data_IF_954188762051
#
_entry.id   IF_954188762051
#
_cell.length_a   1.000
_cell.length_b   1.000
_cell.length_c   1.000
_cell.angle_alpha   90.00
_cell.angle_beta   90.00
_cell.angle_gamma   90.00
#
_symmetry.space_group_name_H-M   'P 1'
#
loop_
_entity.id
_entity.type
_entity.pdbx_description
1 polymer ?
#
# COMPACT_ATOMS: atom_id res chain seq x y z
N UNK A 1 -14.83 -10.66 -30.99
CA UNK A 1 -14.66 -10.69 -29.87
C UNK A 1 -16.15 -9.83 -28.70
N UNK A 2 -16.81 -10.58 -28.22
CA UNK A 2 -17.67 -9.31 -26.81
C UNK A 2 -17.06 -8.60 -26.64
N UNK A 3 -17.49 -7.55 -26.15
CA UNK A 3 -17.82 -6.63 -25.20
C UNK A 3 -17.22 -7.14 -24.23
N UNK A 4 -18.00 -7.96 -23.11
CA UNK A 4 -17.59 -8.62 -22.15
C UNK A 4 -15.88 -9.16 -22.18
N UNK A 5 -15.39 -9.89 -22.73
CA UNK A 5 -14.12 -10.38 -23.44
C UNK A 5 -13.02 -9.04 -23.43
N UNK A 6 -13.46 -7.92 -23.49
CA UNK A 6 -12.76 -7.22 -23.78
C UNK A 6 -12.35 -6.33 -22.97
N UNK A 7 -13.47 -6.19 -21.41
CA UNK A 7 -13.51 -5.53 -20.61
C UNK A 7 -12.97 -6.79 -19.42
N UNK A 8 -13.06 -7.92 -19.68
CA UNK A 8 -12.13 -9.06 -18.88
C UNK A 8 -10.62 -8.72 -18.75
N UNK A 9 -10.58 -8.42 -20.48
CA UNK A 9 -8.95 -8.21 -20.82
C UNK A 9 -8.44 -7.03 -19.33
N UNK A 10 -8.93 -5.89 -20.43
CA UNK A 10 -8.71 -4.92 -19.24
C UNK A 10 -8.90 -4.34 -17.98
N UNK A 11 -9.82 -4.98 -16.97
CA UNK A 11 -9.47 -5.88 -15.62
C UNK A 11 -8.46 -5.95 -15.28
N UNK A 12 -8.29 -7.74 -16.05
CA UNK A 12 -6.97 -8.46 -15.36
C UNK A 12 -5.60 -7.36 -15.63
N UNK A 13 -5.29 -6.58 -17.12
CA UNK A 13 -4.21 -6.18 -17.08
C UNK A 13 -4.12 -5.39 -16.32
N UNK A 14 -5.41 -3.82 -16.09
CA UNK A 14 -5.25 -3.17 -15.23
C UNK A 14 -4.96 -3.55 -13.53
N UNK A 15 -5.33 -4.66 -13.22
CA UNK A 15 -5.15 -5.11 -11.97
C UNK A 15 -3.87 -5.71 -11.41
N UNK A 16 -3.14 -6.29 -12.83
CA UNK A 16 -1.49 -6.58 -12.66
C UNK A 16 -0.83 -4.70 -12.57
N UNK A 17 -1.48 -4.34 -13.58
CA UNK A 17 -0.91 -3.12 -13.30
C UNK A 17 -0.58 -2.12 -11.86
N UNK A 18 -1.64 -2.30 -11.51
CA UNK A 18 -2.31 -1.73 -10.06
C UNK A 18 -1.41 -2.46 -9.22
N UNK A 19 -1.36 -3.65 -9.04
CA UNK A 19 -0.28 -4.84 -8.27
C UNK A 19 1.27 -4.01 -8.35
N UNK A 20 1.91 -4.21 -9.47
CA UNK A 20 2.55 -3.72 -9.90
C UNK A 20 3.18 -2.57 -9.06
N UNK A 21 2.66 -1.41 -9.55
CA UNK A 21 2.41 0.11 -8.64
C UNK A 21 2.60 -0.35 -7.42
N UNK A 22 1.94 -1.27 -6.55
CA UNK A 22 1.64 -1.26 -5.15
C UNK A 22 2.55 -2.15 -4.32
N UNK A 23 3.16 -3.06 -5.49
CA UNK A 23 4.64 -3.57 -4.83
C UNK A 23 5.68 -2.49 -4.71
N UNK A 24 5.81 -1.64 -5.89
CA UNK A 24 6.86 -0.50 -6.12
C UNK A 24 6.75 -0.05 -4.58
N UNK A 25 5.87 0.52 -4.05
CA UNK A 25 5.54 1.14 -2.93
C UNK A 25 5.79 0.54 -1.96
N UNK A 26 5.53 -0.93 -1.81
CA UNK A 26 5.19 -1.75 -0.65
C UNK A 26 7.37 -2.10 -0.15
N UNK A 27 7.63 -2.21 -1.14
CA UNK A 27 9.42 -2.69 -1.54
C UNK A 27 10.11 -1.30 -1.46
N UNK A 28 9.49 0.00 -2.17
CA UNK A 28 10.01 0.85 -1.65
C UNK A 28 10.36 1.35 0.01
N UNK A 29 9.41 1.51 0.69
CA UNK A 29 9.10 2.07 2.26
C UNK A 29 10.00 0.92 2.57
N UNK A 30 10.23 -0.14 2.23
CA UNK A 30 10.83 -1.26 2.89
C UNK A 30 12.49 -0.49 2.46
N UNK A 31 12.67 -0.29 1.63
CA UNK A 31 14.11 -0.04 0.83
C UNK A 31 15.09 1.36 1.70
N UNK A 32 13.39 2.37 1.79
CA UNK A 32 13.91 3.74 2.31
C UNK A 32 14.58 3.32 3.92
N UNK A 33 13.60 2.60 4.77
CA UNK A 33 13.94 2.40 5.71
C UNK A 33 14.74 1.43 6.34
N UNK A 34 15.93 1.24 5.42
CA UNK A 34 17.43 0.50 5.40
C UNK A 34 18.03 1.38 4.67
N UNK A 35 17.88 2.66 4.36
CA UNK A 35 19.01 3.57 3.63
C UNK A 35 19.63 4.59 4.72
N UNK A 36 21.27 4.44 4.02
CA UNK A 36 22.05 4.87 5.09
C UNK A 36 22.55 6.35 4.29
N UNK A 37 22.43 6.58 3.46
CA UNK A 37 22.41 7.82 2.21
C UNK A 37 21.34 8.69 2.18
N UNK A 38 21.58 9.87 2.05
CA UNK A 38 20.31 11.05 1.69
C UNK A 38 20.28 10.40 -0.05
N UNK A 39 21.37 10.21 -0.98
CA UNK A 39 20.81 9.78 -2.21
C UNK A 39 20.18 8.57 -2.59
N UNK A 40 20.42 7.76 -1.25
CA UNK A 40 19.54 6.11 -1.87
C UNK A 40 18.24 6.57 -1.30
N UNK A 41 18.15 7.42 -0.14
CA UNK A 41 16.52 7.93 -0.24
C UNK A 41 15.67 8.61 -1.31
N UNK A 42 16.40 9.61 -2.15
CA UNK A 42 15.96 10.25 -3.23
C UNK A 42 15.97 9.60 -4.44
N UNK A 43 16.95 8.89 -4.22
CA UNK A 43 16.59 7.77 -5.66
C UNK A 43 15.84 6.92 -5.45
N UNK A 44 15.31 6.12 -4.19
CA UNK A 44 13.73 5.40 -3.95
C UNK A 44 12.61 5.82 -4.12
N UNK A 45 12.20 6.80 -3.37
CA UNK A 45 11.85 7.95 -3.41
C UNK A 45 10.91 8.33 -4.64
N UNK A 46 11.79 9.28 -5.74
CA UNK A 46 12.14 8.97 -7.29
C UNK A 46 11.15 8.08 -8.04
N UNK A 47 11.67 6.71 -7.87
CA UNK A 47 10.83 5.91 -8.03
C UNK A 47 9.96 5.39 -7.86
N UNK A 48 9.22 5.44 -6.35
CA UNK A 48 7.81 5.69 -5.72
C UNK A 48 6.86 6.61 -6.21
N UNK A 49 7.62 7.74 -6.76
CA UNK A 49 6.57 9.04 -7.33
C UNK A 49 6.38 8.23 -8.82
N UNK A 50 7.09 7.51 -9.77
CA UNK A 50 6.94 7.56 -10.97
C UNK A 50 5.66 6.35 -11.06
N UNK A 51 5.40 5.47 -9.78
CA UNK A 51 4.32 4.94 -9.30
C UNK A 51 3.13 5.73 -9.26
N UNK A 52 3.04 6.86 -9.01
CA UNK A 52 2.21 7.67 -8.45
C UNK A 52 0.98 7.56 -9.41
N UNK A 53 1.30 7.84 -10.41
CA UNK A 53 0.17 7.69 -11.90
C UNK A 53 -0.02 6.18 -12.12
N UNK A 54 0.90 5.30 -12.20
CA UNK A 54 0.15 4.08 -12.28
C UNK A 54 -1.00 3.79 -11.55
N UNK A 55 -1.01 3.92 -9.82
CA UNK A 55 -1.53 3.30 -9.21
C UNK A 55 -3.44 3.64 -9.51
N UNK A 56 -3.42 5.11 -9.58
CA UNK A 56 -4.69 5.35 -9.67
C UNK A 56 -5.35 5.35 -11.27
N UNK A 57 -4.22 5.52 -12.59
CA UNK A 57 -4.89 5.26 -13.20
C UNK A 57 -5.51 3.60 -13.34
N UNK A 58 -4.23 2.74 -13.10
CA UNK A 58 -4.90 1.08 -12.87
C UNK A 58 -6.24 1.21 -12.10
N UNK A 59 -5.95 1.20 -11.19
CA UNK A 59 -7.06 1.60 -10.47
C UNK A 59 -8.84 1.67 -11.00
N UNK A 60 -8.84 3.21 -11.76
CA UNK A 60 -9.60 3.54 -12.37
C UNK A 60 -10.32 2.78 -13.74
N UNK A 61 -9.28 2.34 -14.05
CA UNK A 61 -9.73 1.31 -15.27
C UNK A 61 -10.03 0.30 -14.56
N UNK A 62 -9.54 -0.60 -13.36
CA UNK A 62 -10.34 -1.84 -12.94
C UNK A 62 -11.62 -1.65 -12.58
N UNK A 63 -11.93 -0.53 -11.46
CA UNK A 63 -13.42 0.00 -11.61
C UNK A 63 -14.34 -0.02 -12.58
N UNK A 64 -14.40 0.88 -13.86
CA UNK A 64 -14.65 1.06 -14.85
C UNK A 64 -14.74 -0.46 -15.67
N UNK A 65 -13.82 -1.21 -15.52
CA UNK A 65 -14.25 -2.59 -16.63
C UNK A 65 -14.97 -3.00 -15.85
N UNK A 66 -14.73 -3.63 -14.80
CA UNK A 66 -15.37 -4.48 -13.67
C UNK A 66 -16.77 -4.24 -13.07
N UNK A 67 -17.04 -2.57 -13.06
CA UNK A 67 -18.23 -1.90 -13.17
C UNK A 67 -18.92 -2.59 -14.35
N UNK A 68 -18.72 -2.31 -15.47
CA UNK A 68 -19.57 -2.68 -16.83
C UNK A 68 -19.64 -4.14 -16.76
N UNK A 69 -18.61 -5.03 -16.54
CA UNK A 69 -18.56 -6.80 -16.37
C UNK A 69 -19.89 -6.96 -15.04
N UNK A 70 -20.12 -6.00 -14.40
CA UNK A 70 -20.85 -6.46 -13.20
C UNK A 70 -22.23 -5.97 -13.85
N UNK A 71 -22.54 -5.27 -14.37
CA UNK A 71 -23.58 -4.16 -15.17
C UNK A 71 -24.36 -5.70 -16.28
N UNK A 72 -23.44 -5.78 -17.11
CA UNK A 72 -23.86 -6.68 -17.93
C UNK A 72 -24.30 -8.36 -18.02
N UNK A 73 -23.39 -8.72 -16.76
CA UNK A 73 -22.83 -10.39 -16.87
C UNK A 73 -23.15 -10.55 -15.23
N UNK A 74 -23.47 -9.88 -15.00
CA UNK A 74 -23.68 -10.38 -13.02
C UNK A 74 -24.91 -9.99 -12.12
N UNK A 75 -25.61 -8.65 -12.34
CA UNK A 75 -25.63 -7.15 -11.66
C UNK A 75 -25.12 -6.97 -10.11
N UNK A 76 -25.19 -5.93 -9.86
CA UNK A 76 -24.73 -5.24 -8.56
C UNK A 76 -25.30 -5.78 -7.30
N UNK A 77 -26.17 -6.78 -7.32
CA UNK A 77 -26.61 -7.14 -6.09
C UNK A 77 -25.61 -8.67 -5.54
N UNK A 78 -25.27 -8.53 -6.41
CA UNK A 78 -24.31 -10.23 -6.28
C UNK A 78 -23.30 -9.57 -4.48
N UNK A 79 -23.24 -10.57 -4.41
CA UNK A 79 -22.56 -10.14 -2.30
C UNK A 79 -21.45 -9.76 -2.57
N UNK A 80 -20.60 -11.10 -3.04
CA UNK A 80 -19.21 -10.36 -3.88
C UNK A 80 -18.85 -9.54 -4.13
N UNK A 81 -19.21 -9.10 -5.26
CA UNK A 81 -19.00 -7.86 -6.24
C UNK A 81 -19.47 -6.52 -5.31
N UNK A 82 -20.66 -6.62 -4.33
CA UNK A 82 -20.50 -5.61 -3.40
C UNK A 82 -19.61 -4.80 -2.88
N UNK A 83 -19.41 -6.41 -1.78
CA UNK A 83 -17.86 -6.34 -0.86
C UNK A 83 -17.14 -5.62 -1.35
N UNK A 84 -16.97 -6.41 -2.73
CA UNK A 84 -15.28 -5.99 -3.46
C UNK A 84 -15.68 -4.42 -3.68
N UNK A 85 -16.70 -4.01 -4.12
CA UNK A 85 -16.38 -2.44 -4.32
C UNK A 85 -16.60 -1.65 -3.40
N UNK A 86 -17.06 -2.11 -1.99
CA UNK A 86 -16.53 -1.39 -0.75
C UNK A 86 -15.52 -1.53 -0.11
N UNK A 87 -14.41 -2.28 -0.83
CA UNK A 87 -12.92 -2.65 -0.11
C UNK A 87 -12.28 -1.65 -1.07
N UNK A 88 -12.66 -1.80 -2.53
CA UNK A 88 -12.26 -0.57 -3.16
C UNK A 88 -12.41 1.00 -2.60
N UNK A 89 -13.76 1.55 -2.42
CA UNK A 89 -14.35 3.02 -1.77
C UNK A 89 -13.38 2.85 -0.67
N UNK A 90 -12.92 1.54 -0.06
CA UNK A 90 -12.47 2.29 1.58
C UNK A 90 -10.90 2.60 1.21
N UNK A 91 -10.21 2.03 0.18
CA UNK A 91 -8.62 1.44 -0.14
C UNK A 91 -7.96 2.81 -0.92
N UNK A 92 -9.02 3.51 -1.60
CA UNK A 92 -9.15 4.93 -2.63
C UNK A 92 -8.25 5.95 -1.76
N UNK A 93 -9.08 5.85 -0.24
CA UNK A 93 -8.83 7.45 0.27
C UNK A 93 -7.55 7.15 0.94
N UNK A 94 -6.82 5.81 1.68
CA UNK A 94 -5.88 5.23 2.26
C UNK A 94 -4.88 6.02 1.07
N UNK A 95 -4.84 5.26 -0.06
CA UNK A 95 -3.78 5.89 -1.16
C UNK A 95 -3.56 7.53 -1.76
N UNK A 96 -4.50 7.72 -1.66
CA UNK A 96 -4.68 9.52 -2.12
C UNK A 96 -4.48 10.10 -0.71
N UNK A 97 -5.21 10.03 0.50
CA UNK A 97 -4.85 10.90 1.78
C UNK A 97 -3.71 10.64 2.32
N UNK A 98 -3.23 9.16 2.67
CA UNK A 98 -2.09 9.01 3.77
C UNK A 98 -1.14 8.37 2.75
N UNK A 99 -0.80 7.48 1.80
CA UNK A 99 0.20 7.34 0.96
C UNK A 99 0.79 8.06 -0.20
N UNK A 100 0.22 8.77 -0.86
CA UNK A 100 0.93 9.62 -1.48
C UNK A 100 1.14 10.78 -0.83
N UNK A 101 0.90 11.11 -0.25
CA UNK A 101 0.99 12.76 0.64
C UNK A 101 2.27 12.22 1.47
N UNK A 102 2.41 11.14 2.11
CA UNK A 102 3.84 10.90 2.85
C UNK A 102 4.47 10.93 2.01
N UNK A 103 4.46 9.86 1.38
CA UNK A 103 5.88 9.72 0.14
C UNK A 103 6.08 10.88 -0.37
N UNK A 104 5.58 11.85 -0.89
CA UNK A 104 5.55 12.83 -1.38
C UNK A 104 6.54 14.02 -0.30
N UNK A 105 6.17 13.79 0.84
CA UNK A 105 6.78 14.56 1.85
C UNK A 105 8.27 13.87 2.34
N UNK A 106 8.15 12.59 1.96
CA UNK A 106 9.68 12.23 2.35
C UNK A 106 10.79 12.50 1.03
N UNK A 107 9.96 12.61 -0.40
CA UNK A 107 10.75 12.79 -1.14
C UNK A 107 11.04 14.47 -1.48
N UNK A 108 9.95 15.07 -1.32
CA UNK A 108 10.54 16.81 -1.08
C UNK A 108 11.85 16.93 0.09
N UNK A 109 11.23 16.32 1.62
CA UNK A 109 12.72 16.55 2.24
C UNK A 109 14.13 16.26 1.71
N UNK A 110 13.99 15.12 0.93
CA UNK A 110 15.03 14.07 0.86
C UNK A 110 15.74 14.91 -0.38
N UNK A 111 14.95 15.87 -1.62
CA UNK A 111 16.02 16.65 -2.31
C UNK A 111 16.32 18.28 -1.87
N UNK A 112 15.84 18.52 -0.73
CA UNK A 112 16.36 19.71 0.02
C UNK A 112 18.11 19.46 0.79
N UNK A 113 17.88 18.61 1.15
CA UNK A 113 19.42 18.15 1.88
C UNK A 113 20.71 17.72 0.91
N UNK A 114 21.83 18.15 1.09
CA UNK A 114 23.11 17.37 0.61
C UNK A 114 23.64 16.19 0.43
N UNK A 115 24.11 15.40 -0.21
CA UNK A 115 24.04 14.05 -0.44
C UNK A 115 25.80 13.95 1.02
N UNK A 116 25.15 12.48 1.14
CA UNK A 116 25.59 12.19 2.39
C UNK A 116 25.30 11.38 3.66
N UNK A 117 25.88 11.28 5.16
CA UNK A 117 24.59 10.43 5.64
C UNK A 117 23.59 10.94 5.74
N UNK A 118 22.80 9.90 6.23
CA UNK A 118 20.97 9.97 6.39
C UNK A 118 21.05 10.97 8.07
N UNK A 119 20.25 12.52 7.79
CA UNK A 119 20.56 12.92 8.95
C UNK A 119 19.04 12.26 9.67
N UNK A 120 19.50 12.11 10.68
CA UNK A 120 18.40 12.17 11.92
C UNK A 120 16.62 12.78 11.67
N UNK A 121 16.40 13.69 10.96
CA UNK A 121 15.41 14.21 10.92
C UNK A 121 14.65 13.47 9.69
N UNK A 122 15.68 13.36 8.44
CA UNK A 122 14.67 12.27 7.43
C UNK A 122 14.57 10.63 7.72
N UNK A 123 15.77 10.64 8.46
CA UNK A 123 15.58 9.01 9.26
C UNK A 123 14.07 8.53 9.93
N UNK A 124 14.02 9.50 10.89
CA UNK A 124 12.79 9.45 11.46
C UNK A 124 11.42 9.50 10.36
N UNK A 125 11.52 10.49 9.03
CA UNK A 125 10.29 9.98 8.53
C UNK A 125 10.12 9.06 7.47
N UNK A 126 11.29 7.92 7.14
CA UNK A 126 11.45 7.03 6.33
C UNK A 126 11.14 5.33 7.12
N UNK A 127 11.27 5.95 8.45
CA UNK A 127 10.72 4.93 9.62
C UNK A 127 8.64 5.74 9.97
N UNK A 128 8.19 6.01 8.73
CA UNK A 128 6.64 6.57 9.46
C UNK A 128 5.60 4.91 9.34
N UNK A 129 5.41 4.58 10.67
CA UNK A 129 4.37 3.86 10.70
C UNK A 129 3.40 3.62 10.07
N UNK A 130 2.42 4.62 10.38
CA UNK A 130 1.13 4.79 9.35
C UNK A 130 1.14 4.94 8.08
N UNK A 131 2.10 5.30 7.24
CA UNK A 131 2.99 4.73 6.19
C UNK A 131 2.57 3.42 5.65
N UNK A 132 3.41 2.61 6.88
CA UNK A 132 3.61 1.27 6.80
C UNK A 132 3.10 0.40 6.36
N UNK A 133 1.94 1.07 7.60
CA UNK A 133 0.80 0.10 8.12
C UNK A 133 -0.43 0.24 7.30
N UNK A 134 -0.96 1.25 6.27
CA UNK A 134 -1.50 1.93 5.19
C UNK A 134 -1.09 1.00 4.45
N UNK A 135 0.00 1.14 3.67
CA UNK A 135 0.78 0.27 2.55
C UNK A 135 0.35 -1.21 3.12
N UNK A 136 0.84 -1.82 3.85
CA UNK A 136 0.52 -3.22 4.14
C UNK A 136 -1.21 -3.65 3.94
N UNK A 137 -1.99 -2.97 4.63
CA UNK A 137 -3.04 -3.49 4.54
C UNK A 137 -4.00 -2.96 3.55
N UNK A 138 -3.58 -1.67 2.57
CA UNK A 138 -4.28 -1.79 1.18
C UNK A 138 -3.62 -3.14 0.24
N UNK A 139 -2.07 -3.55 0.70
CA UNK A 139 -2.13 -4.81 -0.38
C UNK A 139 -2.64 -5.74 -0.02
N UNK A 140 -3.28 -6.36 1.13
CA UNK A 140 -3.56 -7.39 1.89
C UNK A 140 -5.29 -7.23 1.51
N UNK A 141 -5.67 -6.13 1.73
CA UNK A 141 -7.22 -5.98 1.43
C UNK A 141 -6.91 -6.10 -0.52
N UNK A 142 -6.06 -5.73 -1.14
CA UNK A 142 -6.23 -5.82 -3.13
C UNK A 142 -6.37 -7.32 -2.96
N UNK A 143 -5.45 -7.92 -2.28
CA UNK A 143 -5.51 -9.62 -2.26
C UNK A 143 -6.56 -10.24 -2.21
N UNK A 144 -7.22 -10.09 -0.73
CA UNK A 144 -8.71 -9.83 -0.60
C UNK A 144 -9.85 -9.65 -1.32
N UNK A 145 -9.83 -8.64 -2.28
CA UNK A 145 -10.55 -8.48 -3.56
C UNK A 145 -10.24 -9.39 -4.28
N UNK A 146 -9.08 -9.81 -4.74
CA UNK A 146 -8.59 -10.95 -5.57
C UNK A 146 -9.25 -12.25 -5.33
N UNK A 147 -9.24 -12.78 -3.97
CA UNK A 147 -9.64 -13.58 -3.48
C UNK A 147 -11.59 -13.49 -3.65
N UNK A 148 -12.20 -12.76 -3.51
CA UNK A 148 -13.48 -12.37 -3.25
C UNK A 148 -13.85 -12.67 -5.39
N UNK A 149 -12.96 -12.05 -6.28
CA UNK A 149 -13.19 -12.38 -7.64
C UNK A 149 -12.88 -13.76 -7.84
N UNK A 150 -12.33 -14.51 -7.50
CA UNK A 150 -11.84 -16.15 -7.74
C UNK A 150 -12.74 -16.92 -6.99
N UNK A 151 -13.17 -16.89 -6.14
CA UNK A 151 -14.02 -17.79 -5.00
C UNK A 151 -15.44 -17.23 -4.81
N UNK A 152 -15.82 -16.08 -5.73
CA UNK A 152 -17.09 -15.51 -5.38
C UNK A 152 -18.21 -16.16 -3.92
N UNK A 153 -17.73 -15.80 -3.30
CA UNK A 153 -18.13 -16.50 -1.90
C UNK A 153 -19.56 -15.78 -1.57
N UNK A 154 -20.45 -16.19 -0.61
CA UNK A 154 -21.28 -15.57 0.51
C UNK A 154 -20.80 -14.53 0.83
N UNK A 155 -22.47 -13.80 1.02
CA UNK A 155 -22.09 -12.12 1.61
C UNK A 155 -21.05 -12.43 3.00
N UNK A 156 -21.42 -13.24 3.84
CA UNK A 156 -20.88 -13.54 4.97
C UNK A 156 -19.37 -13.93 5.37
N UNK A 157 -19.12 -14.68 3.94
CA UNK A 157 -17.68 -15.18 3.86
C UNK A 157 -16.58 -14.41 3.06
N UNK A 158 -17.34 -13.65 2.45
CA UNK A 158 -17.26 -12.18 1.54
C UNK A 158 -16.40 -11.14 2.73
N UNK A 159 -17.53 -10.99 3.46
CA UNK A 159 -16.59 -10.10 4.87
C UNK A 159 -16.03 -10.61 5.48
N UNK A 160 -15.70 -12.02 5.98
CA UNK A 160 -14.97 -12.38 6.67
C UNK A 160 -13.65 -12.34 6.24
N UNK A 161 -13.62 -12.55 4.74
CA UNK A 161 -12.39 -12.74 3.69
C UNK A 161 -11.33 -11.35 3.96
N UNK A 162 -11.82 -10.06 3.99
CA UNK A 162 -11.85 -8.83 3.90
C UNK A 162 -11.64 -8.34 5.31
N UNK A 163 -11.90 -8.77 6.55
CA UNK A 163 -11.62 -8.51 7.78
C UNK A 163 -10.43 -9.14 7.88
N UNK A 164 -10.36 -10.52 7.64
CA UNK A 164 -8.85 -11.34 7.72
C UNK A 164 -7.93 -10.68 7.16
N UNK A 165 -8.68 -10.56 5.86
CA UNK A 165 -7.42 -9.53 5.15
C UNK A 165 -6.56 -7.93 5.51
N UNK A 166 -7.64 -7.23 6.02
CA UNK A 166 -7.08 -6.34 7.20
C UNK A 166 -6.31 -6.47 8.22
N UNK A 167 -6.88 -7.47 9.12
CA UNK A 167 -5.93 -8.13 10.01
C UNK A 167 -4.67 -8.35 9.85
N UNK A 168 -4.72 -9.09 8.88
CA UNK A 168 -3.31 -9.72 8.35
C UNK A 168 -2.38 -8.29 7.57
N UNK A 169 -3.24 -7.24 7.37
CA UNK A 169 -2.58 -6.50 7.17
C UNK A 169 -1.60 -5.47 7.76
N UNK A 170 -2.67 -5.44 8.76
CA UNK A 170 -2.04 -4.92 10.20
C UNK A 170 -0.94 -5.42 11.07
N UNK A 171 -1.14 -6.95 10.96
CA UNK A 171 -0.59 -8.20 11.62
C UNK A 171 1.19 -7.90 10.88
N UNK A 172 1.15 -7.89 9.84
CA UNK A 172 2.21 -8.11 9.07
C UNK A 172 3.36 -6.74 8.94
N UNK A 173 2.39 -5.69 9.57
CA UNK A 173 3.37 -4.22 9.31
C UNK A 173 3.78 -4.34 11.27
N UNK A 174 3.44 -4.93 11.80
CA UNK A 174 3.80 -5.20 13.34
C UNK A 174 5.29 -5.15 13.69
N UNK A 175 6.05 -6.52 13.09
CA UNK A 175 7.25 -6.62 13.55
C UNK A 175 8.15 -5.73 13.13
N UNK A 176 7.51 -4.69 12.16
CA UNK A 176 8.97 -3.45 11.64
C UNK A 176 9.01 -1.92 12.83
N UNK A 177 7.37 -2.14 13.54
CA UNK A 177 7.13 -0.99 14.55
C UNK A 177 7.72 -1.62 15.67
N UNK A 178 7.81 -2.51 16.10
CA UNK A 178 8.73 -3.19 17.34
C UNK A 178 10.15 -3.30 17.44
N UNK A 179 10.12 -3.45 16.43
CA UNK A 179 12.04 -3.01 16.23
C UNK A 179 12.24 -1.95 16.75
N UNK A 180 11.78 -1.12 16.91
CA UNK A 180 12.06 0.30 17.54
C UNK A 180 12.27 0.52 18.01
N UNK A 181 10.68 -0.10 19.34
CA UNK A 181 10.42 0.08 20.57
C UNK A 181 11.69 -0.32 21.23
N UNK A 182 12.47 -1.41 21.08
CA UNK A 182 13.59 -2.12 21.55
C UNK A 182 14.90 -1.44 21.98
N UNK A 183 15.27 -1.10 20.34
CA UNK A 183 16.24 -0.40 20.12
C UNK A 183 16.44 1.02 20.74
N UNK A 184 15.23 1.76 20.73
CA UNK A 184 15.24 3.23 21.68
C UNK A 184 15.41 2.78 23.44
N UNK A 185 14.76 1.91 24.31
CA UNK A 185 14.79 1.25 25.41
C UNK A 185 16.14 1.37 25.53
N UNK A 186 17.30 0.42 24.61
CA UNK A 186 18.64 -0.02 25.06
C UNK A 186 19.41 1.48 24.80
N UNK A 187 19.01 2.48 24.15
CA UNK A 187 19.82 3.86 23.93
C UNK A 187 19.75 4.54 25.34
N UNK A 188 18.37 4.66 25.86
CA UNK A 188 17.75 5.13 26.98
C UNK A 188 18.97 4.68 27.96
N UNK A 189 18.90 3.23 28.23
CA UNK A 189 19.59 2.91 29.68
C UNK A 189 21.09 2.53 29.69
N UNK A 190 21.74 3.03 28.09
CA UNK A 190 23.06 2.82 28.27
C UNK A 190 23.50 4.66 28.53
N UNK A 191 22.85 5.54 27.95
CA UNK A 191 23.04 7.26 28.67
C UNK A 191 22.90 7.37 30.11
N UNK A 192 22.07 6.38 30.69
CA UNK A 192 22.13 6.58 31.91
C UNK A 192 23.20 5.79 33.08
N UNK A 193 23.36 4.73 32.31
CA UNK A 193 25.02 4.06 32.89
C UNK A 193 25.87 4.72 32.55
N UNK A 194 26.54 5.38 31.37
CA UNK A 194 27.39 6.62 31.63
C UNK A 194 27.42 7.48 32.11
N UNK A 195 26.12 7.71 33.08
CA UNK A 195 26.24 9.34 34.00
C UNK A 195 26.25 9.24 35.60
N UNK A 196 26.77 7.63 35.56
CA UNK A 196 26.42 7.13 37.03
C UNK A 196 28.17 6.83 37.12
#
# INVERSE_FOLDING_TARGET
MGLYSIMLFLHVSSAICLFVGMGIWLFGITAIARATRVEQVRTITDLMLMARLVVPVSAFLVIIAGLTMALTAWGLQTSWIAVALGGLIFIGPIGTWVIDPKVRSIAAFAHTLPDGALPAALAARTHDDVLRIALHTTTTLLFGIIFLMTTKPLLTSAIGAMLIAACLGVASALPFVHARGAGASERSNQHEGDSA
#
